data_IF_256437058685
#
_entry.id   IF_256437058685
#
_cell.length_a   1.000
_cell.length_b   1.000
_cell.length_c   1.000
_cell.angle_alpha   90.00
_cell.angle_beta   90.00
_cell.angle_gamma   90.00
#
_symmetry.space_group_name_H-M   'P 1'
#
loop_
_entity.id
_entity.type
_entity.pdbx_description
1 polymer ?
#
# COMPACT_ATOMS: atom_id res chain seq x y z
N UNK A 1 -10.15 8.23 -15.79
CA UNK A 1 -9.11 7.32 -14.69
C UNK A 1 -9.52 5.74 -14.84
N UNK A 2 -7.91 5.25 -15.00
CA UNK A 2 -8.01 3.73 -14.95
C UNK A 2 -7.68 2.71 -14.15
N UNK A 3 -8.65 1.52 -14.23
CA UNK A 3 -8.92 0.55 -13.19
C UNK A 3 -7.38 -0.27 -13.55
N UNK A 4 -7.08 -1.18 -12.66
CA UNK A 4 -5.98 -1.73 -12.40
C UNK A 4 -6.87 -3.01 -13.14
N UNK A 5 -6.01 -3.81 -14.84
CA UNK A 5 -6.58 -4.89 -15.14
C UNK A 5 -6.90 -6.21 -14.28
N UNK A 6 -7.28 -6.83 -14.56
CA UNK A 6 -7.21 -8.61 -13.70
C UNK A 6 -5.44 -8.88 -13.51
N UNK A 7 -4.68 -8.55 -14.49
CA UNK A 7 -3.43 -9.30 -14.60
C UNK A 7 -2.41 -8.15 -14.01
N UNK A 8 -2.66 -7.31 -13.61
CA UNK A 8 -2.21 -5.97 -13.21
C UNK A 8 -2.51 -6.23 -11.24
N UNK A 9 -3.47 -6.35 -10.86
CA UNK A 9 -4.08 -6.68 -10.08
C UNK A 9 -3.52 -7.77 -9.43
N UNK A 10 -3.62 -9.18 -10.13
CA UNK A 10 -2.80 -10.18 -9.72
C UNK A 10 -1.69 -10.09 -8.99
N UNK A 11 -0.70 -9.63 -10.11
CA UNK A 11 0.96 -8.75 -9.77
C UNK A 11 0.74 -7.92 -8.84
N UNK A 12 -0.45 -7.16 -8.26
CA UNK A 12 0.36 -6.34 -7.74
C UNK A 12 -0.33 -7.20 -6.08
N UNK A 13 -0.87 -7.80 -5.82
CA UNK A 13 -1.41 -9.06 -4.88
C UNK A 13 -0.30 -10.32 -4.60
N UNK A 14 0.14 -10.65 -5.44
CA UNK A 14 1.72 -11.31 -5.30
C UNK A 14 2.62 -10.58 -4.52
N UNK A 15 3.01 -9.51 -4.69
CA UNK A 15 4.27 -8.57 -4.80
C UNK A 15 3.98 -8.03 -3.60
N UNK A 16 2.18 -7.75 -2.84
CA UNK A 16 1.93 -7.56 -1.60
C UNK A 16 2.53 -8.60 -0.36
N UNK A 17 2.10 -10.14 -0.94
CA UNK A 17 2.38 -11.31 -0.37
C UNK A 17 3.88 -11.58 -0.66
N UNK A 18 4.61 -11.27 -1.36
CA UNK A 18 5.82 -11.67 -1.15
C UNK A 18 6.59 -11.07 -0.15
N UNK A 19 6.50 -9.49 -0.12
CA UNK A 19 7.05 -8.65 0.14
C UNK A 19 6.77 -8.66 1.83
N UNK A 20 5.30 -7.95 2.46
CA UNK A 20 4.93 -8.22 3.12
C UNK A 20 3.92 -8.74 4.14
N UNK A 21 4.02 -10.32 3.60
CA UNK A 21 2.97 -11.37 4.17
C UNK A 21 1.68 -11.01 4.08
N UNK A 22 0.79 -9.84 2.88
CA UNK A 22 -0.24 -9.20 3.56
C UNK A 22 -0.93 -10.73 2.04
N UNK A 23 -2.17 -10.99 2.32
CA UNK A 23 -3.07 -12.31 1.90
C UNK A 23 -4.67 -11.24 2.03
N UNK A 24 -4.68 -11.14 0.31
CA UNK A 24 -6.00 -10.22 -0.09
C UNK A 24 -5.93 -8.91 0.25
N UNK A 25 -4.84 -8.01 0.02
CA UNK A 25 -4.54 -6.68 0.44
C UNK A 25 -5.69 -6.19 -0.31
N UNK A 26 -6.26 -5.00 0.20
CA UNK A 26 -6.87 -3.78 -0.17
C UNK A 26 -8.67 -4.55 -1.07
N UNK A 27 -9.09 -5.93 -0.57
CA UNK A 27 -9.87 -6.08 -1.54
C UNK A 27 -11.17 -5.88 -1.13
N UNK A 28 -11.24 -4.89 -0.79
CA UNK A 28 -12.85 -3.83 -0.74
C UNK A 28 -12.73 -2.90 -1.32
N UNK A 29 -11.66 -2.75 -2.33
CA UNK A 29 -11.46 -1.34 -2.84
C UNK A 29 -11.25 -1.40 -4.53
N UNK A 30 -11.71 -0.81 -5.01
CA UNK A 30 -11.15 -0.72 -6.62
C UNK A 30 -9.89 0.08 -6.25
N UNK A 31 -8.65 -0.71 -7.53
CA UNK A 31 -7.34 0.12 -7.70
C UNK A 31 -7.31 0.41 -8.90
N UNK A 32 -6.80 1.46 -8.97
CA UNK A 32 -6.66 2.62 -9.87
C UNK A 32 -5.62 3.51 -9.91
N UNK A 33 -5.16 3.04 -10.70
CA UNK A 33 -3.56 3.32 -11.59
C UNK A 33 -3.54 5.23 -12.02
N UNK A 34 -2.26 5.48 -11.24
CA UNK A 34 -2.51 6.75 -11.42
C UNK A 34 -0.93 7.07 -11.53
N UNK A 35 -0.18 8.54 -12.68
CA UNK A 35 0.75 8.99 -12.94
C UNK A 35 2.22 8.33 -12.00
N UNK A 36 3.06 7.73 -12.93
CA UNK A 36 4.62 7.60 -12.35
C UNK A 36 4.23 6.25 -11.42
N UNK A 37 3.48 5.12 -12.04
CA UNK A 37 3.61 3.82 -11.27
C UNK A 37 2.66 3.90 -9.90
N UNK A 38 1.97 5.06 -9.28
CA UNK A 38 1.11 5.18 -8.19
C UNK A 38 -0.01 4.55 -8.29
N UNK A 39 -0.46 3.92 -7.35
CA UNK A 39 -1.62 3.05 -7.15
C UNK A 39 -2.38 4.03 -5.84
N UNK A 40 -3.76 4.07 -6.49
CA UNK A 40 -4.91 4.23 -5.47
C UNK A 40 -5.67 3.54 -5.18
N UNK A 41 -6.47 3.64 -4.22
CA UNK A 41 -7.51 2.61 -4.01
C UNK A 41 -8.80 3.65 -3.41
N UNK A 42 -9.89 3.29 -3.58
CA UNK A 42 -11.70 4.10 -3.69
C UNK A 42 -12.34 2.71 -3.55
N UNK A 43 -13.56 3.14 -2.67
CA UNK A 43 -14.19 2.53 -2.64
C UNK A 43 -14.93 2.01 -4.15
N UNK A 44 -15.84 1.45 -4.60
CA UNK A 44 -16.62 1.40 -6.05
C UNK A 44 -17.34 2.47 -6.24
N UNK A 45 -18.34 2.80 -5.55
CA UNK A 45 -19.20 3.72 -5.37
C UNK A 45 -18.76 5.10 -5.75
N UNK A 46 -17.46 5.40 -4.83
CA UNK A 46 -16.63 6.58 -4.98
C UNK A 46 -16.16 6.94 -6.10
N UNK A 47 -15.91 5.99 -7.05
CA UNK A 47 -14.80 5.70 -8.52
C UNK A 47 -16.09 5.89 -9.38
N UNK A 48 -17.19 5.55 -8.85
CA UNK A 48 -18.44 5.36 -10.41
C UNK A 48 -18.79 6.66 -10.23
N UNK A 49 -18.82 7.45 -9.14
CA UNK A 49 -19.51 8.89 -9.18
C UNK A 49 -18.23 9.87 -9.35
N UNK A 50 -17.10 9.71 -9.64
CA UNK A 50 -15.73 10.00 -9.70
C UNK A 50 -15.83 10.05 -11.34
N UNK A 51 -16.19 8.98 -12.31
CA UNK A 51 -16.04 8.23 -13.35
C UNK A 51 -17.14 8.96 -14.08
N UNK A 52 -18.48 9.92 -13.87
CA UNK A 52 -19.05 10.36 -14.39
C UNK A 52 -19.04 12.41 -14.36
N UNK A 53 -18.35 12.89 -14.03
CA UNK A 53 -17.76 13.57 -13.13
C UNK A 53 -16.79 14.57 -14.17
N UNK A 54 -16.88 15.16 -14.52
CA UNK A 54 -15.44 16.21 -15.63
C UNK A 54 -14.34 16.68 -15.15
N UNK A 55 -13.52 16.69 -15.41
CA UNK A 55 -12.57 17.44 -14.62
C UNK A 55 -11.95 16.40 -13.15
N UNK A 56 -12.20 15.52 -12.99
CA UNK A 56 -11.33 15.31 -11.67
C UNK A 56 -10.38 14.63 -11.58
N UNK A 57 -9.59 15.61 -10.83
CA UNK A 57 -7.97 15.49 -10.59
C UNK A 57 -7.59 13.64 -10.01
N UNK A 58 -8.48 13.73 -9.03
CA UNK A 58 -7.88 12.53 -8.60
C UNK A 58 -9.15 11.62 -7.86
N UNK A 59 -9.22 10.73 -7.66
CA UNK A 59 -10.00 9.60 -6.64
C UNK A 59 -8.94 8.57 -6.09
N UNK A 60 -9.75 8.27 -4.55
CA UNK A 60 -9.88 7.69 -3.77
C UNK A 60 -7.85 7.82 -2.98
N UNK A 61 -7.49 6.92 -2.01
CA UNK A 61 -6.50 7.07 -1.17
C UNK A 61 -5.05 6.71 -1.86
N UNK A 62 -3.69 7.34 -2.12
CA UNK A 62 -2.59 7.03 -2.69
C UNK A 62 -2.40 5.80 -1.98
N UNK A 63 -1.78 4.40 -2.24
CA UNK A 63 -1.95 3.28 -1.64
C UNK A 63 -0.64 2.89 -1.31
N UNK A 64 -0.16 2.82 -2.57
CA UNK A 64 1.18 2.35 -3.37
C UNK A 64 2.31 2.73 -4.65
N UNK A 65 3.34 2.58 -4.57
CA UNK A 65 3.65 2.87 -5.82
C UNK A 65 4.35 1.68 -6.31
N UNK A 66 4.15 1.46 -7.95
CA UNK A 66 5.04 -0.26 -8.54
C UNK A 66 6.54 1.04 -8.86
N UNK A 67 7.36 0.25 -8.42
CA UNK A 67 9.30 0.47 -8.65
C UNK A 67 9.55 -0.75 -9.40
N UNK A 68 10.24 -0.54 -10.21
CA UNK A 68 11.38 -1.99 -11.07
C UNK A 68 10.31 -3.23 -10.64
N UNK A 69 9.21 -3.35 -10.90
CA UNK A 69 8.60 -4.93 -10.25
C UNK A 69 8.58 -5.31 -8.46
N UNK A 70 8.60 -4.23 -7.80
CA UNK A 70 8.33 -3.72 -6.31
C UNK A 70 6.48 -3.15 -5.91
N UNK A 71 6.39 -3.53 -4.87
CA UNK A 71 5.11 -2.57 -4.47
C UNK A 71 5.57 -1.90 -2.78
N UNK A 72 5.77 -0.64 -3.62
CA UNK A 72 6.05 0.26 -2.04
C UNK A 72 4.95 1.04 -1.54
N UNK A 73 4.28 0.59 -0.52
CA UNK A 73 3.23 1.25 0.51
C UNK A 73 3.80 2.57 0.85
N UNK A 74 2.37 3.40 0.69
CA UNK A 74 2.41 4.71 1.14
C UNK A 74 2.20 4.25 2.69
N UNK A 75 2.45 5.43 3.60
CA UNK A 75 2.17 5.39 4.82
C UNK A 75 0.65 4.72 5.50
N UNK A 76 -0.32 5.64 4.65
CA UNK A 76 -1.95 5.24 4.65
C UNK A 76 -2.18 4.17 3.86
N UNK A 77 -1.59 3.42 3.10
CA UNK A 77 -1.71 2.46 1.96
C UNK A 77 -1.23 0.96 3.34
N UNK A 78 -0.20 1.47 4.20
CA UNK A 78 0.31 0.67 5.36
C UNK A 78 -0.92 0.30 6.66
N UNK A 79 -1.22 1.85 6.87
CA UNK A 79 -2.81 1.73 7.62
C UNK A 79 -3.87 1.11 6.90
N UNK A 80 -3.99 1.35 6.10
CA UNK A 80 -5.70 0.35 5.50
C UNK A 80 -5.24 -0.88 4.94
N UNK A 81 -4.04 -1.31 5.54
CA UNK A 81 -4.15 -2.82 5.70
C UNK A 81 -3.91 -3.53 6.91
N UNK A 82 -4.56 -2.40 7.79
CA UNK A 82 -5.21 -2.78 9.32
C UNK A 82 -4.90 -4.02 9.93
N UNK A 83 -3.36 -4.19 10.40
CA UNK A 83 -2.27 -5.16 10.30
C UNK A 83 -2.35 -6.68 10.03
N UNK A 84 -2.48 -6.23 8.54
CA UNK A 84 -2.36 -7.53 7.31
C UNK A 84 -1.21 -7.72 7.41
N UNK A 85 -0.37 -6.85 7.59
CA UNK A 85 1.40 -6.93 7.29
C UNK A 85 1.99 -8.26 8.22
N UNK A 86 2.77 -9.29 7.46
CA UNK A 86 3.13 -10.40 8.55
C UNK A 86 4.61 -10.23 8.52
N UNK A 87 5.24 -9.87 7.67
CA UNK A 87 6.46 -10.05 7.52
C UNK A 87 7.24 -8.97 7.21
N UNK A 88 8.57 -8.53 8.06
CA UNK A 88 9.29 -7.80 7.91
C UNK A 88 8.74 -6.35 9.00
N UNK A 89 8.25 -7.46 10.04
CA UNK A 89 7.46 -6.35 10.72
C UNK A 89 8.70 -6.41 12.39
N UNK A 90 9.06 -5.18 13.11
CA UNK A 90 9.77 -5.48 14.37
C UNK A 90 8.58 -4.09 14.86
N UNK A 91 8.34 -4.65 16.21
CA UNK A 91 7.81 -4.20 17.09
C UNK A 91 8.75 -2.89 17.93
N UNK A 92 7.94 -1.95 18.35
CA UNK A 92 8.14 -0.61 18.91
C UNK A 92 7.85 -0.41 20.39
N UNK A 93 8.63 0.26 21.15
CA UNK A 93 7.81 0.61 22.47
C UNK A 93 7.34 2.48 22.11
N UNK A 94 6.63 2.33 22.56
CA UNK A 94 5.94 4.07 22.52
C UNK A 94 7.16 4.76 22.44
N UNK A 95 8.36 4.89 23.36
CA UNK A 95 9.00 6.15 23.45
C UNK A 95 9.95 6.00 21.70
N UNK A 96 10.02 4.53 21.41
CA UNK A 96 10.69 4.08 20.35
C UNK A 96 9.88 4.78 18.57
N UNK A 97 8.73 4.41 19.31
CA UNK A 97 7.70 4.52 17.99
C UNK A 97 7.44 6.30 17.82
N UNK A 98 7.62 6.99 18.80
CA UNK A 98 7.49 8.54 18.77
C UNK A 98 8.81 9.09 18.31
N UNK A 99 9.73 8.73 18.90
CA UNK A 99 11.28 9.12 17.96
C UNK A 99 11.07 8.51 16.64
N UNK A 100 10.44 7.64 15.83
CA UNK A 100 10.75 7.19 14.56
C UNK A 100 9.60 8.02 13.96
N UNK A 101 8.38 8.81 14.29
CA UNK A 101 8.09 9.44 13.85
C UNK A 101 8.36 10.85 13.95
N UNK A 102 9.59 11.33 14.43
CA UNK A 102 10.10 12.38 14.55
C UNK A 102 11.38 12.14 13.19
N UNK A 103 11.44 10.74 12.59
CA UNK A 103 12.39 10.66 11.70
C UNK A 103 13.92 10.19 12.37
N UNK A 104 13.85 9.86 13.68
CA UNK A 104 15.26 9.21 14.60
C UNK A 104 15.27 7.80 13.90
N UNK A 105 16.75 7.04 13.70
CA UNK A 105 16.41 5.62 13.50
C UNK A 105 16.23 5.33 14.37
N UNK A 106 15.63 3.63 13.87
CA UNK A 106 15.55 2.52 14.76
C UNK A 106 16.42 2.01 15.18
N UNK A 107 17.12 1.61 16.16
CA UNK A 107 18.53 0.71 16.27
C UNK A 107 18.00 -0.72 17.03
N UNK A 108 17.60 -1.33 16.63
CA UNK A 108 17.21 -2.95 16.68
C UNK A 108 18.02 -4.05 16.11
N UNK A 109 18.80 -4.96 16.94
CA UNK A 109 19.73 -5.81 16.72
C UNK A 109 18.87 -6.55 15.26
N UNK A 110 19.58 -6.56 14.04
CA UNK A 110 18.71 -7.53 13.23
C UNK A 110 19.14 -8.67 13.23
N UNK A 111 18.31 -9.76 14.19
CA UNK A 111 18.00 -11.04 13.72
C UNK A 111 18.78 -11.69 12.58
N UNK A 112 19.48 -12.19 11.89
CA UNK A 112 19.82 -12.77 10.93
C UNK A 112 19.05 -13.63 10.71
N UNK A 113 18.33 -13.90 9.29
CA UNK A 113 17.58 -15.22 8.89
C UNK A 113 16.23 -14.28 8.00
N UNK A 114 15.67 -15.03 7.22
CA UNK A 114 16.02 -15.72 6.44
C UNK A 114 15.91 -15.34 4.88
N UNK A 115 17.11 -15.32 3.85
CA UNK A 115 16.75 -14.54 2.47
C UNK A 115 15.61 -15.94 2.08
#
# INVERSE_FOLDING_TARGET
>A
MKLLSSSERRYFEERLRAQYGVKNGFSEYVLIKAGQGRVRAATLEAFEVAARLRRVQQVGLYVAKLVKGDVILSIEGSQLLNGKIRKNVIELSEPEAEGWMRASPIEKPIKPGIR
#
